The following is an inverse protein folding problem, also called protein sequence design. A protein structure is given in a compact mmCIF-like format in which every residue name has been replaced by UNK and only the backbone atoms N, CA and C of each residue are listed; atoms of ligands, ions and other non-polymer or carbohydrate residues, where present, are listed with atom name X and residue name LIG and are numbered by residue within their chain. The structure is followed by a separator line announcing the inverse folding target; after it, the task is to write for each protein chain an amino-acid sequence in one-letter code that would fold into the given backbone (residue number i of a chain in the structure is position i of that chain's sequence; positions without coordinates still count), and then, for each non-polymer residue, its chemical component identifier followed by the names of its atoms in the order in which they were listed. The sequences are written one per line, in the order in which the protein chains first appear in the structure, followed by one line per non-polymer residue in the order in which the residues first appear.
data_IF_360230948969
#
_entry.id   IF_360230948969
#
_cell.length_a   1.000
_cell.length_b   1.000
_cell.length_c   1.000
_cell.angle_alpha   90.00
_cell.angle_beta   90.00
_cell.angle_gamma   90.00
#
_symmetry.space_group_name_H-M   'P 1'
#
loop_
_entity.id
_entity.type
_entity.pdbx_description
1 polymer ?
#
# COMPACT_ATOMS: atom_id res chain seq x y z
N UNK A 1 11.39 9.69 25.89
CA UNK A 1 10.57 9.23 24.80
C UNK A 1 10.09 10.61 24.32
N UNK A 2 9.86 11.43 23.35
CA UNK A 2 9.46 12.69 22.89
C UNK A 2 8.35 12.49 21.84
N UNK A 3 7.38 12.39 22.48
CA UNK A 3 5.96 12.22 21.56
C UNK A 3 5.05 13.24 21.00
N UNK A 4 5.30 13.25 19.36
CA UNK A 4 4.32 14.78 19.23
C UNK A 4 2.33 13.99 19.17
N UNK A 5 2.22 14.33 19.81
CA UNK A 5 0.38 14.31 19.61
C UNK A 5 -0.32 14.73 18.55
N UNK A 6 -0.85 14.09 17.94
CA UNK A 6 -1.71 14.58 16.57
C UNK A 6 -3.31 14.77 17.43
N UNK A 7 -3.47 16.16 17.00
CA UNK A 7 -5.25 16.68 17.30
C UNK A 7 -6.27 15.65 16.65
N UNK A 8 -5.77 15.09 15.33
CA UNK A 8 -6.93 14.65 14.70
C UNK A 8 -6.16 13.58 14.57
N UNK A 9 -6.69 12.49 14.08
CA UNK A 9 -6.89 10.94 12.79
C UNK A 9 -6.06 11.50 11.82
N UNK A 10 -4.87 10.32 11.47
CA UNK A 10 -4.72 10.95 10.67
C UNK A 10 -4.48 9.48 9.38
N UNK A 11 -4.57 9.32 8.02
CA UNK A 11 -4.68 8.23 7.74
C UNK A 11 -3.00 8.18 6.84
N UNK A 12 -2.66 6.61 6.57
CA UNK A 12 -1.68 6.39 6.29
C UNK A 12 -0.36 7.20 5.14
N UNK A 13 -1.39 7.72 4.45
CA UNK A 13 -0.74 8.81 3.37
C UNK A 13 -0.44 10.22 4.27
N UNK A 14 -1.11 10.61 5.32
CA UNK A 14 -0.71 11.83 5.83
C UNK A 14 0.17 11.54 6.94
N UNK A 15 0.37 10.37 7.32
CA UNK A 15 1.70 9.90 8.55
C UNK A 15 3.03 10.35 7.39
N UNK A 16 2.85 9.08 6.36
CA UNK A 16 4.37 9.03 5.44
C UNK A 16 4.56 10.57 4.61
N UNK A 17 3.83 11.63 4.48
CA UNK A 17 3.99 12.82 4.58
C UNK A 17 4.46 13.72 5.85
N UNK A 18 4.24 13.45 6.94
CA UNK A 18 4.57 14.07 7.95
C UNK A 18 5.80 13.53 8.18
N UNK A 19 6.22 12.53 7.88
CA UNK A 19 7.72 12.27 8.62
C UNK A 19 8.50 12.23 7.81
N UNK A 20 8.04 12.38 6.24
CA UNK A 20 9.33 13.12 5.16
C UNK A 20 9.24 14.32 5.38
N UNK A 21 8.63 15.27 5.87
CA UNK A 21 8.31 16.39 6.36
C UNK A 21 9.05 17.15 7.21
N UNK A 22 9.18 16.00 8.26
CA UNK A 22 9.92 16.01 9.51
C UNK A 22 11.65 15.89 9.00
N UNK A 23 11.83 14.80 8.39
CA UNK A 23 13.00 14.41 7.71
C UNK A 23 13.92 15.40 7.11
N UNK A 24 13.17 16.32 6.10
CA UNK A 24 13.47 17.57 5.35
C UNK A 24 14.03 18.66 6.04
N UNK A 25 13.59 18.69 7.59
CA UNK A 25 13.86 19.77 8.36
C UNK A 25 15.01 19.21 9.25
N UNK A 26 15.66 17.83 9.16
CA UNK A 26 15.91 17.43 10.30
C UNK A 26 15.98 17.05 11.83
N UNK A 27 14.99 16.62 11.77
CA UNK A 27 14.23 15.38 12.91
C UNK A 27 14.26 14.26 12.01
N UNK A 28 14.67 13.23 12.83
CA UNK A 28 14.38 11.54 13.04
C UNK A 28 13.28 11.17 13.80
N UNK A 29 12.41 10.77 12.94
CA UNK A 29 11.27 10.34 13.50
C UNK A 29 11.49 9.07 13.49
N UNK A 30 11.40 8.33 14.41
CA UNK A 30 11.77 6.69 14.73
C UNK A 30 10.17 6.17 14.62
N UNK A 31 10.00 5.41 14.09
CA UNK A 31 8.65 4.41 13.60
C UNK A 31 9.09 3.34 14.62
N UNK A 32 7.87 3.54 15.27
CA UNK A 32 7.35 2.03 15.92
C UNK A 32 7.26 0.82 15.52
N UNK A 33 7.13 0.54 14.36
CA UNK A 33 7.61 -0.78 13.87
C UNK A 33 9.06 -1.07 12.94
N UNK A 34 9.47 -2.12 13.31
CA UNK A 34 11.05 -2.65 12.67
C UNK A 34 10.68 -2.18 11.00
N UNK A 35 9.52 -2.30 10.30
CA UNK A 35 9.50 -2.64 8.81
C UNK A 35 8.35 -1.08 8.45
N UNK A 36 8.78 -0.36 8.41
CA UNK A 36 8.12 0.68 7.73
C UNK A 36 7.73 0.72 6.37
N UNK A 37 6.49 -0.11 6.12
CA UNK A 37 6.48 0.14 4.77
C UNK A 37 6.35 1.25 4.28
N UNK A 38 7.53 1.38 3.59
CA UNK A 38 7.14 2.98 2.75
C UNK A 38 7.27 2.63 1.40
N UNK A 39 5.71 3.19 1.64
CA UNK A 39 4.92 3.12 0.17
C UNK A 39 5.94 4.10 -1.57
N UNK A 40 6.10 3.04 -2.15
CA UNK A 40 7.29 3.52 -3.30
C UNK A 40 6.18 4.59 -4.42
N UNK A 41 6.75 5.09 -4.90
CA UNK A 41 6.14 5.85 -6.05
C UNK A 41 5.36 4.74 -6.86
N UNK A 42 5.59 3.45 -7.39
CA UNK A 42 4.99 3.17 -7.92
C UNK A 42 4.09 1.95 -7.24
N UNK A 43 4.04 2.05 -5.95
CA UNK A 43 2.84 1.90 -4.96
C UNK A 43 1.73 2.15 -5.12
N UNK A 44 2.07 3.75 -5.41
CA UNK A 44 1.21 4.94 -5.26
C UNK A 44 0.33 4.94 -6.80
N UNK A 45 1.32 4.63 -7.77
CA UNK A 45 0.38 4.41 -9.05
C UNK A 45 -0.46 3.00 -9.33
N UNK A 46 0.14 1.53 -8.49
CA UNK A 46 -0.67 0.75 -8.56
C UNK A 46 -2.01 1.25 -7.94
N UNK A 47 -2.04 1.76 -6.75
CA UNK A 47 -3.30 1.80 -5.97
C UNK A 47 -4.39 2.99 -6.65
N UNK A 48 -3.45 3.99 -7.48
CA UNK A 48 -4.21 4.78 -8.71
C UNK A 48 -5.05 4.37 -9.78
N UNK A 49 -4.46 2.95 -10.29
CA UNK A 49 -4.97 2.24 -11.26
C UNK A 49 -5.95 1.41 -10.70
N UNK A 50 -6.23 0.84 -9.25
CA UNK A 50 -6.78 0.04 -8.69
C UNK A 50 -7.93 0.20 -8.76
N UNK A 51 -8.09 1.95 -8.21
CA UNK A 51 -9.28 2.72 -7.51
C UNK A 51 -9.79 3.06 -8.84
N UNK A 52 -9.56 3.59 -9.96
CA UNK A 52 -9.57 3.44 -11.01
C UNK A 52 -10.12 2.16 -11.88
N UNK A 53 -10.25 1.49 -11.88
CA UNK A 53 -10.63 0.08 -11.84
C UNK A 53 -11.89 -0.63 -11.38
N UNK A 54 -11.67 -0.41 -10.14
CA UNK A 54 -12.95 -0.69 -9.07
C UNK A 54 -14.15 0.13 -9.35
N UNK A 55 -14.27 1.41 -10.06
CA UNK A 55 -14.63 2.65 -9.99
C UNK A 55 -14.99 1.95 -11.40
N UNK A 56 -14.27 1.66 -12.37
CA UNK A 56 -14.86 1.47 -13.92
C UNK A 56 -16.00 0.02 -13.68
N UNK A 57 -15.68 -0.58 -12.62
CA UNK A 57 -16.14 -2.08 -12.41
C UNK A 57 -15.88 -3.31 -12.90
N UNK A 58 -14.08 -2.76 -13.00
CA UNK A 58 -13.08 -3.35 -13.64
C UNK A 58 -12.43 -4.57 -12.66
N UNK A 59 -13.27 -5.39 -11.62
CA UNK A 59 -13.25 -6.15 -10.86
C UNK A 59 -13.37 -7.18 -11.02
N UNK A 60 -12.29 -8.55 -10.09
CA UNK A 60 -12.87 -9.36 -10.61
C UNK A 60 -12.85 -10.16 -9.14
N UNK A 61 -14.20 -11.41 -9.01
CA UNK A 61 -14.44 -11.94 -7.96
C UNK A 61 -13.01 -12.59 -7.36
N UNK A 62 -13.01 -12.47 -6.31
CA UNK A 62 -11.87 -13.97 -5.50
C UNK A 62 -11.48 -15.14 -5.70
N UNK A 63 -12.69 -15.68 -5.98
CA UNK A 63 -12.72 -16.97 -6.71
C UNK A 63 -12.66 -17.36 -7.54
N UNK A 64 -12.71 -16.78 -8.68
CA UNK A 64 -12.95 -16.06 -10.07
C UNK A 64 -11.22 -16.56 -10.17
N UNK A 65 -10.64 -15.30 -9.76
CA UNK A 65 -8.98 -14.69 -9.87
C UNK A 65 -8.39 -16.52 -9.26
N UNK A 66 -8.97 -16.71 -8.15
CA UNK A 66 -8.33 -18.19 -7.47
C UNK A 66 -8.31 -19.38 -8.41
N UNK A 67 -9.62 -19.56 -9.19
CA UNK A 67 -9.81 -20.59 -10.11
C UNK A 67 -8.98 -20.15 -11.55
N UNK A 68 -9.14 -19.02 -12.19
CA UNK A 68 -8.23 -18.88 -13.01
C UNK A 68 -6.33 -18.67 -12.55
N UNK A 69 -5.94 -18.77 -11.46
CA UNK A 69 -4.72 -18.58 -11.29
C UNK A 69 -4.52 -20.88 -11.41
N UNK A 70 -5.67 -20.99 -10.33
CA UNK A 70 -5.56 -22.74 -10.46
C UNK A 70 -5.35 -23.34 -11.67
N UNK A 71 -6.16 -23.00 -13.02
CA UNK A 71 -6.40 -23.57 -14.22
C UNK A 71 -4.88 -22.97 -15.01
N UNK A 72 -4.37 -22.00 -14.76
CA UNK A 72 -2.77 -21.53 -15.63
C UNK A 72 -1.84 -21.96 -14.95
N UNK A 73 -2.31 -22.72 -13.34
CA UNK A 73 -0.63 -23.27 -12.67
C UNK A 73 -0.82 -24.57 -13.60
N UNK A 74 -2.23 -25.71 -13.17
CA UNK A 74 -2.79 -26.87 -13.43
C UNK A 74 -2.07 -26.97 -14.92
N UNK A 75 -2.51 -26.24 -16.25
CA UNK A 75 -1.89 -26.18 -17.54
C UNK A 75 -0.41 -26.23 -17.40
N UNK A 76 0.57 -25.61 -16.72
CA UNK A 76 1.90 -25.67 -17.04
C UNK A 76 2.57 -27.19 -16.19
N UNK A 77 1.78 -27.81 -15.32
CA UNK A 77 2.36 -28.72 -14.82
C UNK A 77 2.09 -30.38 -15.79
N UNK A 78 1.31 -29.97 -16.78
CA UNK A 78 1.24 -31.05 -17.92
C UNK A 78 1.86 -31.11 -19.08
N UNK A 79 3.12 -30.53 -18.99
CA UNK A 79 4.46 -30.59 -19.78
C UNK A 79 5.66 -30.96 -19.55
#
# INVERSE_FOLDING_TARGET
MNTLILNKNIDFEQYQQIVDYFATIGIEVTNPYEYPSLITNEDKQAIALAREDVEKGNWIDGRELFDNIRKRYASKVVG
#
